data_IF_400459997274
#
_entry.id   IF_400459997274
#
_cell.length_a   1.000
_cell.length_b   1.000
_cell.length_c   1.000
_cell.angle_alpha   90.00
_cell.angle_beta   90.00
_cell.angle_gamma   90.00
#
_symmetry.space_group_name_H-M   'P 1'
#
loop_
_entity.id
_entity.type
_entity.pdbx_description
1 polymer ?
#
# COMPACT_ATOMS: atom_id res chain seq x y z
N UNK A 1 -6.29 19.60 0.15
CA UNK A 1 -7.39 19.44 0.86
C UNK A 1 -8.58 20.20 0.36
N UNK A 2 -9.85 19.93 1.18
CA UNK A 2 -11.08 20.53 0.59
C UNK A 2 -12.23 20.21 2.08
N UNK A 3 -12.60 21.17 2.67
CA UNK A 3 -13.56 20.74 3.57
C UNK A 3 -15.06 20.05 3.08
N UNK A 4 -16.21 19.43 3.96
CA UNK A 4 -17.27 18.74 3.78
C UNK A 4 -18.05 19.96 3.34
N UNK A 5 -18.10 20.86 3.46
CA UNK A 5 -18.77 22.34 3.18
C UNK A 5 -18.91 22.65 1.73
N UNK A 6 -17.53 22.08 1.20
CA UNK A 6 -17.40 22.32 -0.33
C UNK A 6 -17.99 21.30 -0.91
N UNK A 7 -18.50 20.41 -1.10
CA UNK A 7 -19.09 18.73 -1.66
C UNK A 7 -19.61 19.37 -2.84
N UNK A 8 -20.75 20.22 -2.36
CA UNK A 8 -21.57 20.46 -3.50
C UNK A 8 -20.83 21.62 -4.93
N UNK A 9 -19.39 22.08 -4.97
CA UNK A 9 -18.54 22.64 -6.02
C UNK A 9 -18.59 21.29 -7.07
N UNK A 10 -18.60 19.98 -6.63
CA UNK A 10 -18.34 18.88 -7.63
C UNK A 10 -20.08 18.15 -7.99
N UNK A 11 -20.31 18.30 -9.51
CA UNK A 11 -20.87 17.98 -10.35
C UNK A 11 -21.04 16.09 -10.17
N UNK A 12 -21.45 15.65 -8.81
CA UNK A 12 -21.35 14.32 -8.51
C UNK A 12 -22.34 13.34 -9.62
N UNK A 13 -23.48 13.80 -9.89
CA UNK A 13 -24.39 13.32 -10.86
C UNK A 13 -23.83 12.95 -11.75
N UNK A 14 -22.71 13.61 -12.35
CA UNK A 14 -21.67 13.29 -13.64
C UNK A 14 -20.52 12.35 -13.87
N UNK A 15 -20.27 12.18 -12.14
CA UNK A 15 -18.94 11.02 -12.00
C UNK A 15 -20.22 9.31 -11.50
N UNK A 16 -18.76 8.68 -12.05
CA UNK A 16 -19.23 6.93 -11.64
C UNK A 16 -18.26 6.53 -10.94
N UNK A 17 -19.20 5.89 -10.07
CA UNK A 17 -18.64 4.40 -9.24
C UNK A 17 -18.94 3.41 -9.24
N UNK A 18 -18.82 2.31 -8.68
CA UNK A 18 -18.90 0.70 -8.83
C UNK A 18 -20.34 0.49 -9.03
N UNK A 19 -21.36 0.89 -8.70
CA UNK A 19 -22.77 0.96 -8.55
C UNK A 19 -23.51 2.17 -9.79
N UNK A 20 -22.93 2.88 -10.20
CA UNK A 20 -23.29 3.44 -11.15
C UNK A 20 -23.25 5.12 -11.11
N UNK A 21 -24.18 5.89 -11.39
CA UNK A 21 -24.17 7.04 -10.67
C UNK A 21 -23.74 7.69 -9.49
N UNK A 22 -22.59 8.57 -8.92
CA UNK A 22 -22.01 8.96 -7.99
C UNK A 22 -22.96 9.88 -6.80
N UNK A 23 -23.74 10.30 -7.28
CA UNK A 23 -24.53 11.46 -6.48
C UNK A 23 -25.28 10.90 -5.12
N UNK A 24 -24.75 10.03 -4.44
CA UNK A 24 -24.71 9.43 -2.77
C UNK A 24 -23.49 9.37 -2.55
N UNK A 25 -22.28 9.65 -3.04
CA UNK A 25 -20.94 9.50 -2.52
C UNK A 25 -20.82 11.20 -1.47
N UNK A 26 -21.70 12.43 -1.78
CA UNK A 26 -21.53 13.35 -0.63
C UNK A 26 -21.57 13.04 0.79
N UNK A 27 -23.17 12.18 0.50
CA UNK A 27 -23.90 11.68 1.76
C UNK A 27 -22.84 10.49 2.79
N UNK A 28 -22.19 9.68 2.07
CA UNK A 28 -21.13 8.76 2.26
C UNK A 28 -20.19 9.74 3.20
N UNK A 29 -19.38 10.44 2.42
CA UNK A 29 -18.51 11.62 3.08
C UNK A 29 -18.56 11.92 3.81
N UNK A 30 -20.07 12.50 4.27
CA UNK A 30 -20.65 13.12 5.51
C UNK A 30 -21.10 12.33 6.22
N UNK A 31 -21.07 11.03 6.19
CA UNK A 31 -21.43 9.95 7.51
C UNK A 31 -20.31 9.10 7.83
N UNK A 32 -19.10 9.34 7.15
CA UNK A 32 -18.32 8.41 7.29
C UNK A 32 -17.83 8.27 8.54
N UNK A 33 -18.15 6.88 9.04
CA UNK A 33 -17.56 6.15 10.30
C UNK A 33 -17.25 4.69 10.02
N UNK A 34 -17.35 3.90 11.09
CA UNK A 34 -16.65 2.19 10.99
C UNK A 34 -17.68 1.50 9.65
N UNK A 35 -19.22 1.72 10.12
CA UNK A 35 -20.16 0.95 9.14
C UNK A 35 -20.17 2.12 7.69
N UNK A 36 -19.97 3.25 7.43
CA UNK A 36 -19.82 4.00 6.08
C UNK A 36 -18.61 3.79 5.07
N UNK A 37 -17.73 3.38 5.59
CA UNK A 37 -16.28 3.18 5.07
C UNK A 37 -16.40 1.67 4.12
N UNK A 38 -17.48 0.77 4.72
CA UNK A 38 -17.57 -0.35 3.93
C UNK A 38 -17.68 -0.16 2.68
N UNK A 39 -18.69 0.74 2.38
CA UNK A 39 -19.73 1.44 1.60
C UNK A 39 -18.81 1.79 0.40
N UNK A 40 -18.78 2.68 1.28
CA UNK A 40 -17.15 3.99 0.49
C UNK A 40 -16.60 3.66 0.21
N UNK A 41 -15.86 2.49 0.40
CA UNK A 41 -14.52 1.47 -0.29
C UNK A 41 -15.84 1.09 -1.43
N UNK A 42 -15.82 0.36 -1.10
CA UNK A 42 -16.67 -0.73 -2.22
C UNK A 42 -17.42 0.15 -2.79
N UNK A 43 -17.97 1.39 -2.86
CA UNK A 43 -18.47 2.78 -4.32
C UNK A 43 -16.85 3.04 -5.01
N UNK A 44 -16.21 3.74 -4.33
CA UNK A 44 -14.94 4.04 -4.57
C UNK A 44 -13.43 3.20 -4.91
N UNK A 45 -13.40 2.22 -4.44
CA UNK A 45 -12.49 1.42 -4.85
C UNK A 45 -12.71 -0.07 -5.08
N UNK A 46 -13.84 -0.37 -6.38
CA UNK A 46 -14.06 -1.98 -6.18
C UNK A 46 -13.70 -3.28 -6.42
N UNK A 47 -12.75 -3.56 -5.81
CA UNK A 47 -12.14 -5.11 -6.05
C UNK A 47 -10.78 -4.37 -7.15
N UNK A 48 -10.16 -3.57 -6.32
CA UNK A 48 -8.92 -2.26 -6.68
C UNK A 48 -9.31 -1.29 -7.98
N UNK A 49 -10.68 -1.53 -8.37
CA UNK A 49 -10.85 -0.50 -9.38
C UNK A 49 -11.39 0.93 -9.66
N UNK A 50 -11.19 1.68 -9.93
CA UNK A 50 -11.06 3.18 -9.79
C UNK A 50 -11.81 3.66 -10.34
N UNK A 51 -12.67 4.82 -10.06
CA UNK A 51 -13.98 5.25 -11.06
C UNK A 51 -13.56 6.99 -10.75
N UNK A 52 -14.39 7.31 -11.95
CA UNK A 52 -14.34 9.03 -12.27
C UNK A 52 -14.79 9.54 -10.50
N UNK A 53 -15.53 9.24 -9.82
CA UNK A 53 -15.73 9.67 -8.13
C UNK A 53 -14.46 9.90 -7.39
N UNK A 54 -13.68 8.61 -7.81
CA UNK A 54 -12.54 7.98 -6.61
C UNK A 54 -11.71 9.37 -6.54
N UNK A 55 -11.19 9.51 -7.90
CA UNK A 55 -10.13 11.27 -7.84
C UNK A 55 -10.94 12.49 -7.08
N UNK A 56 -12.22 12.30 -7.27
CA UNK A 56 -13.21 13.52 -6.97
C UNK A 56 -13.38 13.48 -5.52
N UNK A 57 -13.40 12.89 -4.50
CA UNK A 57 -13.41 12.35 -3.24
C UNK A 57 -12.20 12.58 -2.27
N UNK A 58 -11.23 12.35 -3.13
CA UNK A 58 -9.45 12.57 -2.33
C UNK A 58 -9.50 13.78 -1.67
N UNK A 59 -9.62 14.85 -2.11
CA UNK A 59 -9.45 16.10 -1.13
C UNK A 59 -10.47 16.47 0.52
N UNK A 60 -11.32 15.48 -0.23
CA UNK A 60 -12.24 15.17 1.21
C UNK A 60 -11.54 14.79 2.01
N UNK A 61 -11.28 13.65 1.87
CA UNK A 61 -11.08 12.15 2.67
C UNK A 61 -9.72 13.09 3.05
N UNK A 62 -8.96 13.19 2.66
CA UNK A 62 -7.69 13.88 3.09
C UNK A 62 -7.86 14.98 4.30
N UNK A 63 -8.60 16.08 3.83
CA UNK A 63 -9.36 16.48 4.51
C UNK A 63 -10.23 16.12 5.73
N UNK A 64 -10.81 14.55 5.77
CA UNK A 64 -11.33 14.38 7.16
C UNK A 64 -10.08 13.47 7.78
N UNK A 65 -9.12 12.81 6.84
CA UNK A 65 -7.85 12.53 7.56
C UNK A 65 -7.33 13.30 8.99
N UNK A 66 -6.77 14.30 8.12
CA UNK A 66 -6.03 15.35 9.00
C UNK A 66 -7.40 16.19 10.60
N UNK A 67 -8.61 16.38 9.99
CA UNK A 67 -9.14 16.23 10.97
C UNK A 67 -9.45 15.61 12.22
N UNK A 68 -9.75 13.87 11.77
CA UNK A 68 -10.36 13.23 12.61
C UNK A 68 -8.80 12.32 13.40
N UNK A 69 -7.64 11.82 12.46
CA UNK A 69 -6.46 11.44 12.93
C UNK A 69 -6.87 9.96 13.16
N UNK A 70 -7.80 9.32 12.27
CA UNK A 70 -8.21 7.80 12.61
C UNK A 70 -7.67 7.38 11.26
N UNK A 71 -7.55 5.86 10.83
CA UNK A 71 -7.06 4.74 10.55
C UNK A 71 -7.95 4.62 9.01
N UNK A 72 -9.14 4.71 9.09
CA UNK A 72 -10.27 4.41 8.00
C UNK A 72 -10.01 5.45 6.97
N UNK A 73 -10.13 6.74 6.85
CA UNK A 73 -9.71 7.71 6.04
C UNK A 73 -8.13 7.94 5.09
N UNK A 74 -7.34 7.11 5.87
CA UNK A 74 -5.90 7.00 5.50
C UNK A 74 -6.03 6.07 4.44
N UNK A 75 -6.55 4.68 5.26
CA UNK A 75 -6.57 3.80 4.15
C UNK A 75 -7.50 3.81 3.15
N UNK A 76 -8.38 4.34 3.00
CA UNK A 76 -9.50 4.80 1.64
C UNK A 76 -8.34 5.46 0.88
N UNK A 77 -7.83 6.57 0.90
CA UNK A 77 -6.85 7.01 0.47
C UNK A 77 -5.88 6.14 -0.05
N UNK A 78 -5.28 5.16 0.52
CA UNK A 78 -4.35 4.49 -0.10
C UNK A 78 -4.94 3.30 -1.07
N UNK A 79 -6.18 2.97 -0.81
CA UNK A 79 -7.06 2.05 -1.63
C UNK A 79 -7.36 3.03 -3.24
N UNK A 80 -7.59 4.47 -3.01
CA UNK A 80 -7.82 5.25 -4.07
C UNK A 80 -6.54 5.29 -4.78
N UNK A 81 -5.16 5.44 -4.16
CA UNK A 81 -4.06 5.25 -5.15
C UNK A 81 -3.65 4.19 -5.55
N UNK A 82 -4.17 3.20 -5.10
CA UNK A 82 -2.63 2.16 -5.60
C UNK A 82 -3.82 0.87 -5.89
N UNK A 83 -5.50 0.86 -5.85
CA UNK A 83 -6.24 -0.37 -5.77
C UNK A 83 -6.12 -1.46 -4.85
N UNK A 84 -6.49 -2.48 -4.61
CA UNK A 84 -6.09 -3.57 -3.95
C UNK A 84 -4.47 -4.17 -3.47
N UNK A 85 -3.56 -3.46 -2.55
CA UNK A 85 -2.95 -3.50 -1.91
C UNK A 85 -1.78 -5.11 -1.60
N UNK A 86 -2.09 -5.10 -3.23
CA UNK A 86 -1.57 -6.60 -3.59
C UNK A 86 -0.04 -6.89 -4.11
N UNK A 87 0.49 -8.10 -4.76
CA UNK A 87 1.42 -8.45 -4.97
C UNK A 87 1.38 -7.22 -6.17
N UNK A 88 1.22 -7.14 -7.13
CA UNK A 88 1.00 -5.84 -8.06
C UNK A 88 1.91 -4.98 -8.15
N UNK A 89 1.19 -4.35 -7.41
CA UNK A 89 1.37 -2.74 -6.50
C UNK A 89 3.04 -2.51 -5.75
N UNK A 90 3.09 -3.96 -5.18
CA UNK A 90 4.53 -3.82 -4.52
C UNK A 90 5.71 -4.42 -5.46
N UNK A 91 6.83 -3.61 -5.11
CA UNK A 91 6.93 -2.46 -4.29
C UNK A 91 7.27 -0.86 -5.02
N UNK A 92 6.34 -0.98 -6.23
CA UNK A 92 5.96 -0.01 -6.86
C UNK A 92 4.87 0.24 -7.53
N UNK A 93 3.57 0.97 -7.95
CA UNK A 93 2.66 0.91 -7.65
C UNK A 93 2.65 1.47 -9.52
N UNK A 94 1.84 0.42 -10.86
CA UNK A 94 2.32 0.90 -11.98
C UNK A 94 1.56 2.58 -12.54
N UNK A 95 0.77 3.02 -11.37
CA UNK A 95 -0.03 4.06 -11.47
C UNK A 95 0.47 5.41 -11.19
N UNK A 96 2.09 5.27 -10.72
CA UNK A 96 3.17 5.99 -10.44
C UNK A 96 3.74 6.28 -11.60
N UNK A 97 4.12 5.13 -12.63
CA UNK A 97 4.38 6.11 -13.72
C UNK A 97 3.74 6.14 -15.21
N UNK A 98 2.65 5.69 -14.56
CA UNK A 98 1.19 6.14 -15.32
C UNK A 98 0.77 5.37 -16.44
N UNK A 99 0.95 3.97 -15.69
CA UNK A 99 1.10 2.96 -16.87
C UNK A 99 -0.55 1.68 -16.23
N UNK A 100 -1.36 2.94 -16.13
CA UNK A 100 -2.80 2.00 -15.45
C UNK A 100 -4.23 2.97 -16.26
N UNK A 101 -4.91 2.56 -16.51
CA UNK A 101 -6.35 3.44 -16.71
C UNK A 101 -6.64 4.65 -16.25
N UNK A 102 -7.06 5.47 -17.19
CA UNK A 102 -7.17 7.10 -16.63
C UNK A 102 -7.74 7.49 -15.74
N UNK A 103 -8.66 6.57 -14.70
CA UNK A 103 -8.93 7.25 -13.66
C UNK A 103 -8.28 6.70 -12.40
N UNK A 104 -7.69 5.52 -12.38
CA UNK A 104 -7.08 4.74 -11.54
C UNK A 104 -5.43 5.58 -11.44
N UNK A 105 -5.64 6.21 -12.48
CA UNK A 105 -3.69 7.54 -12.23
C UNK A 105 -4.37 8.61 -12.20
N UNK A 106 -5.64 9.22 -12.23
CA UNK A 106 -6.37 10.11 -11.77
C UNK A 106 -6.45 10.06 -10.47
N UNK A 107 -6.87 8.98 -9.45
CA UNK A 107 -7.02 9.24 -8.71
C UNK A 107 -5.68 8.70 -7.52
N UNK A 108 -4.62 8.22 -8.23
CA UNK A 108 -3.14 7.98 -7.37
C UNK A 108 -2.66 9.70 -7.15
N UNK A 109 -2.62 10.36 -8.34
CA UNK A 109 -2.33 11.82 -8.99
C UNK A 109 -2.85 12.80 -7.74
N UNK A 110 -4.04 12.49 -7.74
CA UNK A 110 -5.11 13.16 -6.71
C UNK A 110 -4.62 12.92 -5.34
N UNK A 111 -4.35 11.45 -4.87
CA UNK A 111 -3.65 11.50 -3.57
C UNK A 111 -2.67 11.93 -3.05
N UNK A 112 -1.54 11.73 -4.58
CA UNK A 112 -0.44 12.40 -4.68
C UNK A 112 -0.25 13.87 -3.82
N UNK A 113 -0.99 14.86 -4.66
CA UNK A 113 -0.98 16.13 -4.07
C UNK A 113 -1.31 16.29 -3.02
N UNK A 114 -1.64 15.18 -2.00
CA UNK A 114 -2.41 15.51 -0.51
C UNK A 114 -1.66 15.16 -0.15
N UNK A 115 -0.68 14.09 -0.04
CA UNK A 115 0.79 13.67 0.64
C UNK A 115 1.11 14.37 1.55
N UNK A 116 1.58 15.94 1.02
CA UNK A 116 2.36 16.59 2.08
C UNK A 116 1.57 17.38 3.26
N UNK A 117 0.41 17.63 2.48
CA UNK A 117 -0.15 17.45 3.89
C UNK A 117 -0.91 16.97 5.09
N UNK A 118 -0.43 15.28 4.80
CA UNK A 118 -0.80 14.13 5.48
C UNK A 118 0.48 13.92 6.18
N UNK A 119 1.43 14.49 5.70
CA UNK A 119 2.69 14.35 6.48
C UNK A 119 3.04 14.67 8.42
N UNK A 120 2.04 15.89 8.82
CA UNK A 120 1.54 15.67 10.52
C UNK A 120 1.12 14.28 10.98
N UNK A 121 0.62 13.69 10.54
CA UNK A 121 0.19 12.27 10.52
C UNK A 121 0.55 11.19 11.04
N UNK A 122 2.62 11.34 10.31
CA UNK A 122 3.19 10.51 10.58
C UNK A 122 4.03 10.51 12.21
N UNK A 123 3.35 11.48 12.96
CA UNK A 123 3.80 11.58 14.19
C UNK A 123 2.73 11.60 15.34
N UNK A 124 1.40 11.01 14.54
CA UNK A 124 0.28 10.94 15.41
C UNK A 124 0.41 10.23 16.56
N UNK A 125 0.19 10.37 17.98
CA UNK A 125 0.08 9.44 19.31
C UNK A 125 -0.64 8.23 19.15
N UNK A 126 -1.62 8.11 18.76
CA UNK A 126 -2.00 6.39 18.03
C UNK A 126 -0.93 6.33 17.06
N UNK A 127 -0.56 5.10 17.46
CA UNK A 127 0.64 4.27 16.78
C UNK A 127 -0.03 3.61 15.58
N UNK A 128 -0.95 3.68 15.44
CA UNK A 128 -2.05 3.00 14.04
C UNK A 128 -2.07 3.82 13.20
N UNK A 129 -2.74 4.98 13.47
CA UNK A 129 -2.43 6.20 12.28
C UNK A 129 -1.33 6.28 11.89
N UNK A 130 -0.05 6.26 12.53
CA UNK A 130 1.25 6.65 12.59
C UNK A 130 1.59 5.51 11.46
N UNK A 131 1.51 4.59 11.28
CA UNK A 131 2.00 3.41 10.92
C UNK A 131 1.21 3.26 9.12
N UNK A 132 -0.07 3.44 9.44
CA UNK A 132 -1.14 3.92 8.67
C UNK A 132 -0.65 5.09 7.37
N UNK A 133 -0.21 6.05 8.16
CA UNK A 133 0.25 7.33 7.74
C UNK A 133 1.69 7.09 6.45
N UNK A 134 2.40 6.48 7.43
CA UNK A 134 3.60 5.35 6.53
C UNK A 134 3.45 4.38 5.85
N UNK A 135 2.55 3.94 5.62
CA UNK A 135 2.55 3.06 5.20
C UNK A 135 1.67 3.72 3.32
N UNK A 136 0.99 4.25 3.47
CA UNK A 136 0.26 5.93 2.71
C UNK A 136 1.34 6.66 1.73
N UNK A 137 1.96 6.88 2.23
CA UNK A 137 3.24 7.86 1.76
C UNK A 137 4.26 7.15 0.92
N UNK A 138 4.29 5.96 1.89
CA UNK A 138 5.30 4.95 0.92
C UNK A 138 5.23 4.77 -0.41
N UNK A 139 4.00 4.83 -0.96
CA UNK A 139 3.47 4.52 -2.40
C UNK A 139 3.87 5.34 -3.02
N UNK A 140 4.46 6.70 -2.84
CA UNK A 140 4.56 8.15 -3.31
C UNK A 140 6.06 7.75 -3.66
N UNK A 141 6.77 7.40 -4.05
CA UNK A 141 8.62 7.87 -4.24
C UNK A 141 8.89 8.80 -5.11
N UNK A 142 8.15 8.83 -5.85
CA UNK A 142 8.27 10.54 -6.47
C UNK A 142 8.33 11.65 -5.36
N UNK A 143 7.81 11.54 -4.26
CA UNK A 143 7.94 12.76 -2.69
C UNK A 143 8.79 12.06 -1.43
N UNK A 144 9.96 11.37 -2.62
CA UNK A 144 10.71 10.87 -1.33
C UNK A 144 11.64 11.85 -0.84
N UNK A 145 12.08 12.68 -0.83
CA UNK A 145 12.86 13.87 -0.40
C UNK A 145 12.11 14.43 0.52
N UNK A 146 10.95 14.65 0.33
CA UNK A 146 9.97 15.64 1.21
C UNK A 146 9.28 14.36 2.51
N UNK A 147 9.11 12.95 2.27
CA UNK A 147 8.48 12.47 2.74
C UNK A 147 9.16 11.21 4.04
N UNK A 148 10.45 11.05 3.25
CA UNK A 148 11.62 10.18 4.04
C UNK A 148 11.85 10.49 5.40
N UNK A 149 12.63 11.69 5.65
CA UNK A 149 12.68 12.58 6.51
C UNK A 149 12.27 12.13 7.69
N UNK A 150 10.88 12.49 7.41
CA UNK A 150 9.66 12.06 8.36
C UNK A 150 9.19 10.85 8.65
N UNK A 151 8.97 10.04 7.34
CA UNK A 151 9.28 8.41 7.74
C UNK A 151 10.47 7.92 8.70
N UNK A 152 11.54 8.28 8.67
CA UNK A 152 12.46 8.01 9.82
C UNK A 152 12.88 8.71 11.33
N UNK A 153 11.29 10.17 10.99
CA UNK A 153 11.78 10.49 12.59
C UNK A 153 10.18 9.37 12.93
N UNK A 154 9.46 8.72 12.58
CA UNK A 154 8.69 8.15 13.15
C UNK A 154 8.98 6.77 13.97
N UNK A 155 7.77 6.83 14.95
CA UNK A 155 8.30 5.68 15.82
C UNK A 155 8.65 4.13 14.99
N UNK A 156 9.63 3.39 15.66
CA UNK A 156 10.04 2.31 14.82
C UNK A 156 8.64 1.42 14.75
N UNK A 157 8.34 0.70 13.73
CA UNK A 157 7.73 -0.03 13.18
C UNK A 157 7.81 -1.27 12.37
N UNK A 158 7.40 -2.52 11.72
CA UNK A 158 7.41 -2.96 10.95
C UNK A 158 7.30 -2.32 9.47
N UNK A 159 5.63 -1.56 9.42
CA UNK A 159 5.45 -1.10 8.22
C UNK A 159 6.53 0.15 7.96
N UNK A 160 6.98 1.25 9.52
CA UNK A 160 7.69 2.36 8.81
C UNK A 160 9.00 1.52 7.89
N UNK A 161 9.33 0.67 8.47
CA UNK A 161 11.05 -0.25 7.46
C UNK A 161 10.57 -0.25 6.30
N UNK A 162 9.22 -0.42 6.24
CA UNK A 162 9.09 -1.45 4.92
C UNK A 162 8.68 0.32 4.25
N UNK A 163 8.48 1.36 4.66
CA UNK A 163 8.06 2.43 4.03
C UNK A 163 9.13 3.27 3.60
N UNK A 164 10.50 3.19 4.65
CA UNK A 164 11.53 3.64 4.44
C UNK A 164 12.57 2.92 2.93
N UNK A 165 12.21 1.90 2.90
CA UNK A 165 12.71 0.93 1.58
C UNK A 165 11.51 1.29 0.51
N UNK A 166 10.63 1.38 0.57
CA UNK A 166 9.28 1.82 -0.46
C UNK A 166 10.35 3.22 -1.19
N UNK A 167 10.82 4.29 -0.16
CA UNK A 167 10.94 5.33 -0.45
C UNK A 167 12.86 5.72 -0.81
N UNK A 168 13.22 4.49 -1.42
CA UNK A 168 14.64 4.50 -1.27
C UNK A 168 15.61 4.58 -0.41
N UNK A 169 15.25 3.95 1.06
CA UNK A 169 16.15 4.74 1.95
C UNK A 169 17.20 4.01 1.85
N UNK A 170 18.72 4.17 1.53
CA UNK A 170 20.09 3.23 1.52
C UNK A 170 20.97 3.21 2.72
N UNK A 171 20.11 4.03 4.40
CA UNK A 171 20.36 3.20 5.45
C UNK A 171 20.14 2.90 6.35
N UNK A 172 19.63 1.65 5.47
CA UNK A 172 18.80 0.28 6.26
C UNK A 172 20.13 -0.58 6.63
N UNK A 173 19.98 -1.28 7.45
CA UNK A 173 21.33 -1.93 7.98
C UNK A 173 20.41 -3.36 8.97
N UNK A 174 21.18 -4.81 8.35
CA UNK A 174 20.58 -5.68 8.47
C UNK A 174 20.37 -6.01 9.40
N UNK A 175 18.56 -7.07 9.66
CA UNK A 175 18.28 -7.03 10.97
C UNK A 175 17.13 -8.08 10.45
N UNK A 176 15.75 -8.23 10.39
CA UNK A 176 14.94 -8.91 10.39
C UNK A 176 14.27 -9.10 8.93
N UNK A 177 13.41 -9.80 8.23
CA UNK A 177 12.53 -9.71 7.31
C UNK A 177 12.69 -8.73 6.72
N UNK A 178 11.79 -7.82 7.92
CA UNK A 178 11.10 -5.96 7.34
C UNK A 178 12.19 -5.66 6.83
N UNK A 179 13.62 -5.47 7.35
CA UNK A 179 14.70 -4.82 7.07
C UNK A 179 15.21 -5.46 5.48
N UNK A 180 15.28 -6.62 5.31
CA UNK A 180 15.68 -7.18 4.17
C UNK A 180 14.85 -7.14 2.81
N UNK A 181 13.38 -6.94 3.02
CA UNK A 181 12.36 -6.47 1.99
C UNK A 181 13.19 -4.75 1.58
N UNK A 182 13.00 -3.74 2.99
CA UNK A 182 13.09 -2.52 2.69
C UNK A 182 14.28 -2.24 1.91
N UNK A 183 15.30 -3.19 2.02
CA UNK A 183 16.64 -2.96 1.55
C UNK A 183 16.64 -3.45 0.32
N UNK A 184 16.18 -4.58 -0.43
CA UNK A 184 15.81 -5.03 -1.67
C UNK A 184 14.93 -4.02 -2.18
N UNK A 185 13.47 -3.10 -1.84
CA UNK A 185 13.23 -2.25 -2.32
C UNK A 185 14.09 -1.13 -2.82
N UNK A 186 15.00 -0.59 -1.59
CA UNK A 186 15.77 0.52 -1.51
C UNK A 186 16.97 0.15 -2.74
N UNK A 187 17.08 -1.08 -3.44
CA UNK A 187 18.20 -1.29 -4.55
C UNK A 187 19.41 -1.63 -4.00
N UNK A 188 19.52 -2.10 -2.91
CA UNK A 188 20.58 -2.86 -1.77
C UNK A 188 20.18 -4.03 -2.16
N UNK A 189 21.56 -5.01 -2.82
CA UNK A 189 21.49 -6.59 -3.19
C UNK A 189 22.17 -7.18 -2.24
N UNK A 190 23.31 -6.24 -2.00
CA UNK A 190 24.73 -6.95 -1.48
C UNK A 190 23.92 -8.05 -0.40
N UNK A 191 23.99 -7.78 0.42
CA UNK A 191 23.24 -8.39 1.67
C UNK A 191 21.89 -9.00 1.46
N UNK A 192 20.75 -8.14 1.22
CA UNK A 192 19.35 -7.91 1.46
C UNK A 192 19.04 -9.55 0.36
N UNK A 193 19.53 -10.00 -0.40
CA UNK A 193 18.97 -11.65 -1.17
C UNK A 193 19.36 -12.70 -0.46
N UNK A 194 20.52 -12.65 -0.02
CA UNK A 194 20.90 -13.46 1.12
C UNK A 194 19.73 -13.84 2.50
N UNK A 195 19.56 -12.56 2.79
CA UNK A 195 19.06 -12.01 4.57
C UNK A 195 17.06 -12.77 4.15
N UNK A 196 16.77 -12.02 2.13
CA UNK A 196 15.42 -12.35 2.15
C UNK A 196 15.17 -13.35 2.45
N UNK A 197 16.15 -14.83 1.40
CA UNK A 197 16.09 -15.89 1.28
C UNK A 197 15.71 -16.82 2.38
N UNK A 198 16.73 -16.39 3.46
CA UNK A 198 16.70 -16.86 4.35
C UNK A 198 15.99 -16.45 5.83
N UNK A 199 14.76 -15.55 5.48
CA UNK A 199 13.40 -14.99 6.26
C UNK A 199 12.63 -16.19 5.90
N UNK A 200 12.70 -16.06 4.24
CA UNK A 200 11.30 -16.70 3.89
C UNK A 200 11.13 -18.46 4.05
N UNK A 201 12.92 -18.95 3.97
CA UNK A 201 12.86 -20.22 4.59
C UNK A 201 12.77 -20.34 5.97
N UNK A 202 12.56 -19.42 6.98
CA UNK A 202 12.38 -19.40 8.24
C UNK A 202 11.20 -19.46 8.88
N UNK A 203 10.75 -18.36 8.32
CA UNK A 203 9.48 -17.61 9.11
C UNK A 203 8.51 -19.26 8.89
N UNK A 204 7.38 -18.94 10.19
CA UNK A 204 6.40 -20.03 10.48
C UNK A 204 5.28 -19.13 10.29
N UNK A 205 4.18 -20.45 10.35
CA UNK A 205 3.00 -20.05 10.30
C UNK A 205 2.30 -18.88 10.84
N UNK A 206 2.69 -19.06 12.67
CA UNK A 206 1.80 -17.78 12.99
C UNK A 206 2.77 -16.51 12.67
N UNK A 207 3.69 -16.19 12.14
CA UNK A 207 4.09 -15.43 11.60
C UNK A 207 4.49 -15.14 10.07
N UNK A 208 3.65 -15.79 9.28
CA UNK A 208 3.21 -15.62 7.93
C UNK A 208 1.92 -14.40 7.75
N UNK A 209 1.37 -14.01 9.21
CA UNK A 209 0.42 -12.82 9.11
C UNK A 209 0.57 -12.09 10.47
N UNK A 210 0.48 -11.12 9.70
CA UNK A 210 0.54 -9.53 11.12
C UNK A 210 -0.31 -8.87 10.40
N UNK A 211 -1.94 -8.52 11.77
CA UNK A 211 -2.98 -7.46 11.44
C UNK A 211 -2.67 -6.68 11.63
N UNK A 212 -1.40 -5.80 12.15
CA UNK A 212 -1.33 -4.46 12.08
C UNK A 212 -0.16 -4.05 10.70
N UNK A 213 0.05 -4.87 10.13
CA UNK A 213 0.70 -4.49 8.90
C UNK A 213 0.04 -4.12 7.59
N UNK A 214 -0.31 -2.89 7.29
CA UNK A 214 -1.37 -2.53 6.49
C UNK A 214 -0.96 -3.40 4.66
N UNK A 215 0.25 -3.77 4.51
CA UNK A 215 0.83 -3.86 3.09
C UNK A 215 -0.26 -4.83 3.40
N UNK A 216 -0.43 -5.15 2.26
CA UNK A 216 -1.09 -7.05 1.43
C UNK A 216 -2.12 -7.17 3.07
N UNK A 217 -2.96 -6.94 3.46
CA UNK A 217 -3.62 -6.75 4.40
C UNK A 217 -3.23 -7.91 5.50
N UNK A 218 -1.84 -7.42 5.31
CA UNK A 218 -1.47 -8.46 6.97
C UNK A 218 -0.33 -9.62 6.38
N UNK A 219 -0.16 -9.92 4.90
CA UNK A 219 0.09 -11.09 4.36
C UNK A 219 1.70 -11.09 3.94
N UNK A 220 2.47 -12.00 5.27
CA UNK A 220 4.15 -11.03 5.39
C UNK A 220 4.45 -12.34 4.33
N UNK A 221 3.37 -13.42 4.27
CA UNK A 221 4.46 -14.23 3.43
C UNK A 221 4.02 -14.01 1.70
N UNK A 222 3.01 -12.96 1.37
CA UNK A 222 2.90 -12.20 0.21
C UNK A 222 4.05 -11.11 -0.08
N UNK A 223 4.30 -10.16 1.03
CA UNK A 223 5.36 -9.32 1.24
C UNK A 223 6.70 -9.69 0.70
N UNK A 224 7.16 -11.10 1.23
CA UNK A 224 8.23 -11.92 1.83
C UNK A 224 8.18 -12.32 -0.15
N UNK A 225 7.20 -12.88 -1.14
CA UNK A 225 7.32 -13.29 -1.99
C UNK A 225 7.03 -12.13 -3.14
N UNK A 226 6.72 -10.99 -2.88
CA UNK A 226 7.05 -9.82 -3.85
C UNK A 226 8.50 -9.10 -4.00
N UNK A 227 9.01 -9.10 -2.77
CA UNK A 227 10.06 -8.50 -2.53
C UNK A 227 11.54 -10.09 -3.20
N UNK A 228 10.70 -11.11 -3.50
CA UNK A 228 11.40 -12.23 -3.93
C UNK A 228 11.86 -12.18 -5.55
N UNK A 229 10.56 -11.07 -6.34
CA UNK A 229 10.66 -11.05 -7.75
C UNK A 229 11.76 -9.98 -8.07
N UNK A 230 12.29 -9.50 -6.83
CA UNK A 230 13.78 -8.45 -7.06
C UNK A 230 14.63 -9.12 -7.34
N UNK A 231 14.83 -10.49 -6.94
CA UNK A 231 16.15 -10.72 -6.93
C UNK A 231 16.46 -11.09 -8.49
N UNK A 232 18.07 -10.69 -8.73
CA UNK A 232 18.37 -11.07 -9.91
C UNK A 232 18.53 -12.37 -10.58
N UNK A 233 18.36 -12.54 -11.69
CA UNK A 233 18.05 -13.67 -12.22
C UNK A 233 18.59 -14.67 -12.09
N UNK A 234 19.99 -14.76 -12.02
CA UNK A 234 20.92 -15.84 -10.96
C UNK A 234 20.43 -16.41 -10.59
N UNK A 235 19.76 -15.42 -9.23
CA UNK A 235 19.46 -16.67 -7.99
C UNK A 235 17.55 -16.45 -7.90
N UNK A 236 17.12 -16.58 -9.08
CA UNK A 236 15.71 -16.85 -9.64
C UNK A 236 15.02 -18.48 -8.77
N UNK A 237 15.80 -19.31 -9.42
CA UNK A 237 15.92 -21.01 -8.95
C UNK A 237 15.61 -20.68 -7.50
N UNK A 238 16.06 -20.03 -6.39
CA UNK A 238 16.16 -19.84 -4.96
C UNK A 238 14.95 -19.42 -4.89
N UNK A 239 14.48 -18.15 -5.18
CA UNK A 239 13.50 -17.25 -5.35
C UNK A 239 12.15 -18.18 -5.52
N UNK A 240 11.93 -18.98 -6.94
CA UNK A 240 10.80 -20.23 -6.80
C UNK A 240 10.82 -21.02 -5.70
N UNK A 241 12.31 -21.12 -5.15
CA UNK A 241 11.95 -22.41 -4.03
C UNK A 241 11.64 -22.36 -2.75
N UNK A 242 11.56 -20.99 -2.55
CA UNK A 242 11.20 -19.93 -1.53
C UNK A 242 10.19 -19.48 -1.50
N UNK A 243 9.58 -19.26 -2.90
CA UNK A 243 7.79 -18.85 -2.71
C UNK A 243 6.99 -20.13 -2.79
N UNK A 244 7.56 -21.29 -3.10
CA UNK A 244 7.12 -22.53 -2.72
C UNK A 244 7.00 -22.64 -1.21
N UNK A 245 7.93 -22.58 -0.39
CA UNK A 245 8.41 -23.09 0.88
C UNK A 245 6.80 -21.77 1.30
N UNK A 246 7.05 -21.07 1.39
CA UNK A 246 6.04 -19.89 1.85
C UNK A 246 4.66 -20.53 1.33
N UNK A 247 3.88 -20.92 0.23
CA UNK A 247 2.55 -21.13 -0.60
C UNK A 247 2.52 -22.63 0.28
N UNK A 248 3.30 -23.46 0.67
CA UNK A 248 2.90 -25.20 1.29
C UNK A 248 2.63 -24.21 2.80
N UNK A 249 3.56 -23.14 3.58
CA UNK A 249 2.92 -23.21 5.11
C UNK A 249 2.06 -22.44 4.91
N UNK A 250 1.17 -20.90 3.75
CA UNK A 250 0.28 -20.11 4.11
C UNK A 250 -1.21 -20.96 4.14
N UNK A 251 -1.81 -20.39 4.32
CA UNK A 251 -3.51 -20.59 4.96
C UNK A 251 -4.24 -19.83 3.77
N UNK A 252 -5.22 -20.49 3.30
CA UNK A 252 -6.11 -19.76 2.22
C UNK A 252 -6.34 -18.77 2.98
N UNK A 253 -6.76 -17.15 2.12
CA UNK A 253 -6.43 -17.02 0.24
C UNK A 253 -5.37 -17.13 -0.09
N UNK A 254 -4.11 -16.51 1.52
CA UNK A 254 -2.88 -16.45 0.64
C UNK A 254 -2.34 -17.05 -0.35
N UNK A 255 -2.49 -18.48 0.23
CA UNK A 255 -1.22 -19.66 -0.43
C UNK A 255 -2.34 -19.98 -1.97
N UNK A 256 -2.96 -19.41 -2.34
CA UNK A 256 -3.44 -19.47 -4.15
C UNK A 256 -2.45 -18.35 -4.46
N UNK A 257 -2.82 -17.18 -4.28
CA UNK A 257 -1.62 -16.12 -4.94
C UNK A 257 -0.46 -16.12 -4.76
N UNK A 258 0.12 -16.87 -3.64
CA UNK A 258 1.69 -17.24 -3.55
C UNK A 258 1.77 -18.32 -4.45
N UNK A 259 0.75 -18.87 -5.01
CA UNK A 259 1.04 -20.55 -6.24
C UNK A 259 1.27 -19.80 -7.53
N UNK A 260 0.16 -18.37 -7.94
CA UNK A 260 0.90 -18.28 -8.95
C UNK A 260 1.77 -16.94 -8.82
N UNK A 261 2.15 -16.36 -8.11
CA UNK A 261 3.83 -15.99 -8.06
C UNK A 261 4.49 -16.87 -8.72
N UNK A 262 4.91 -17.58 -7.56
CA UNK A 262 5.60 -18.95 -8.23
C UNK A 262 5.59 -18.80 -9.73
N UNK A 263 4.46 -19.16 -10.02
CA UNK A 263 4.04 -19.76 -11.17
C UNK A 263 4.38 -18.96 -12.84
N UNK A 264 4.31 -17.33 -12.32
CA UNK A 264 4.77 -16.15 -13.07
C UNK A 264 6.29 -16.29 -12.99
N UNK A 265 7.20 -16.49 -11.94
CA UNK A 265 8.41 -16.59 -11.48
C UNK A 265 9.09 -17.71 -12.50
N UNK A 266 8.22 -18.78 -12.52
CA UNK A 266 8.65 -19.98 -13.55
C UNK A 266 9.00 -19.55 -15.35
N UNK A 267 7.62 -18.60 -15.39
CA UNK A 267 7.19 -18.36 -17.08
C UNK A 267 8.09 -17.30 -17.67
N UNK A 268 8.89 -16.28 -16.74
CA UNK A 268 9.52 -15.71 -16.71
C UNK A 268 11.13 -15.45 -17.68
N UNK A 269 10.87 -16.33 -18.59
CA UNK A 269 12.19 -16.06 -19.55
C UNK A 269 12.52 -15.34 -20.45
#
# INVERSE_FOLDING_TARGET
MRGLEELDRVDWPRLEHAYGDAGDVPDLLRSLDDDAVGELVAALCHQGTRFSASAAAVPYLAGIAVRAGTVEPLMLLGFLAVGDDDAYCFPRPPEADGAMYPEAVAAYRAVEAEVPALLPLLAHPDPRTAATAAWLVSWFPALAEQTLPAVRASRPATTVTIARGLLGDGTLEPGGWAEAVAALCAGDRAWAVDAVLAAARRVRGPDLVDPDLPYLGGDVAGVLAAALRLLPTERRPEAVAAVRILADRARPPFAGRLRAMRDALLAAD
#
